data_IF_029571919986
#
_entry.id   IF_029571919986
#
_cell.length_a   1.000
_cell.length_b   1.000
_cell.length_c   1.000
_cell.angle_alpha   90.00
_cell.angle_beta   90.00
_cell.angle_gamma   90.00
#
_symmetry.space_group_name_H-M   'P 1'
#
loop_
_entity.id
_entity.type
_entity.pdbx_description
1 polymer ?
#
# COMPACT_ATOMS: atom_id res chain seq x y z
N UNK A 1 -13.54 -12.33 -19.01
CA UNK A 1 -14.66 -12.04 -19.62
C UNK A 1 -15.29 -10.40 -19.81
N UNK A 2 -15.96 -9.83 -21.13
CA UNK A 2 -15.93 -8.44 -21.06
C UNK A 2 -16.39 -7.53 -19.47
N UNK A 3 -16.76 -8.19 -18.86
CA UNK A 3 -17.32 -7.74 -17.99
C UNK A 3 -17.20 -7.40 -16.30
N UNK A 4 -15.88 -8.34 -16.69
CA UNK A 4 -14.97 -8.57 -15.52
C UNK A 4 -14.29 -7.65 -15.10
N UNK A 5 -14.79 -6.94 -13.69
CA UNK A 5 -14.13 -5.67 -13.29
C UNK A 5 -13.09 -6.40 -12.44
N UNK A 6 -11.57 -5.90 -12.93
CA UNK A 6 -9.90 -6.35 -12.48
C UNK A 6 -10.03 -5.54 -11.28
N UNK A 7 -10.37 -6.08 -9.54
CA UNK A 7 -10.23 -5.53 -8.67
C UNK A 7 -8.80 -6.17 -8.65
N UNK A 8 -7.70 -5.45 -7.86
CA UNK A 8 -6.51 -6.06 -7.05
C UNK A 8 -6.86 -6.73 -6.10
N UNK A 9 -5.60 -7.44 -5.62
CA UNK A 9 -5.96 -7.66 -4.19
C UNK A 9 -5.03 -7.06 -2.67
N UNK A 10 -5.33 -7.07 -1.55
CA UNK A 10 -4.62 -6.54 -0.70
C UNK A 10 -3.75 -7.03 -0.85
N UNK A 11 -3.13 -8.49 -0.45
CA UNK A 11 -1.81 -9.27 -0.58
C UNK A 11 -0.37 -9.33 -1.76
N UNK A 12 -1.20 -8.70 -2.74
CA UNK A 12 -0.17 -8.50 -4.14
C UNK A 12 -0.09 -6.91 -3.73
N UNK A 13 -1.02 -5.86 -3.30
CA UNK A 13 -0.76 -4.63 -3.20
C UNK A 13 0.45 -4.31 -1.93
N UNK A 14 0.25 -5.59 -0.62
CA UNK A 14 1.07 -5.21 0.60
C UNK A 14 2.78 -5.61 0.09
N UNK A 15 3.00 -6.98 -0.81
CA UNK A 15 3.83 -7.18 -1.52
C UNK A 15 4.47 -6.58 -2.45
N UNK A 16 3.54 -5.81 -3.33
CA UNK A 16 4.30 -4.78 -4.19
C UNK A 16 4.80 -3.59 -2.99
N UNK A 17 4.28 -2.93 -2.51
CA UNK A 17 4.90 -2.46 -1.47
C UNK A 17 6.40 -2.73 -0.78
N UNK A 18 5.97 -3.87 0.25
CA UNK A 18 7.32 -4.65 0.41
C UNK A 18 8.80 -4.70 -0.60
N UNK A 19 8.08 -5.68 -1.77
CA UNK A 19 9.10 -4.71 -2.73
C UNK A 19 9.84 -3.57 -2.63
N UNK A 20 9.15 -2.49 -2.78
CA UNK A 20 9.65 -1.15 -2.64
C UNK A 20 10.14 -0.77 -1.51
N UNK A 21 9.68 -1.22 -0.46
CA UNK A 21 10.83 -1.10 0.79
C UNK A 21 11.97 -1.60 0.43
N UNK A 22 12.31 -2.60 -0.35
CA UNK A 22 13.47 -3.46 -0.71
C UNK A 22 14.73 -2.64 -1.46
N UNK A 23 13.68 -2.02 -2.55
CA UNK A 23 14.03 -1.19 -3.51
C UNK A 23 14.97 0.04 -3.04
N UNK A 24 14.47 0.63 -1.92
CA UNK A 24 14.65 1.95 -1.35
C UNK A 24 15.78 1.59 -0.29
N UNK A 25 16.59 0.52 -0.12
CA UNK A 25 17.36 0.23 0.82
C UNK A 25 16.52 0.07 2.31
N UNK A 26 15.20 -0.12 2.65
CA UNK A 26 14.68 -0.35 3.99
C UNK A 26 14.93 -1.52 4.44
N UNK A 27 15.30 -2.51 3.88
CA UNK A 27 15.04 -3.79 4.06
C UNK A 27 15.20 -4.32 5.76
N UNK A 28 16.64 -4.10 5.97
CA UNK A 28 16.64 -3.66 7.15
C UNK A 28 16.59 -3.05 8.66
N UNK A 29 15.96 -1.70 7.77
CA UNK A 29 15.35 -1.06 9.11
C UNK A 29 13.64 -1.44 9.25
N UNK A 30 12.87 -1.69 8.10
CA UNK A 30 11.61 -2.55 7.96
C UNK A 30 11.92 -3.50 9.31
N UNK A 31 13.01 -4.17 9.30
CA UNK A 31 13.45 -5.59 10.54
C UNK A 31 13.28 -4.52 12.03
N UNK A 32 14.33 -3.86 11.79
CA UNK A 32 14.89 -3.42 12.73
C UNK A 32 14.47 -2.16 13.71
N UNK A 33 13.82 -1.07 12.68
CA UNK A 33 13.57 0.59 13.46
C UNK A 33 12.07 0.08 13.47
N UNK A 34 11.33 0.41 14.88
CA UNK A 34 10.23 0.41 14.53
C UNK A 34 9.16 1.33 13.89
N UNK A 35 10.03 2.66 13.81
CA UNK A 35 9.23 3.95 13.11
C UNK A 35 8.78 3.39 11.75
N UNK A 36 9.67 2.99 11.24
CA UNK A 36 10.18 2.45 9.79
C UNK A 36 9.07 1.26 9.01
N UNK A 37 8.98 0.15 10.08
CA UNK A 37 8.09 -0.89 10.19
C UNK A 37 6.37 0.17 10.89
N UNK A 38 6.25 0.88 11.18
CA UNK A 38 4.73 1.39 11.80
C UNK A 38 4.27 2.16 10.42
N UNK A 39 5.33 3.33 9.76
CA UNK A 39 4.93 4.08 8.82
C UNK A 39 4.82 2.79 7.40
N UNK A 40 5.50 1.64 7.01
CA UNK A 40 5.01 1.22 6.36
C UNK A 40 3.64 0.57 6.66
N UNK A 41 3.32 -0.13 8.06
CA UNK A 41 2.25 -0.55 7.67
C UNK A 41 0.89 0.20 8.02
N UNK A 42 0.81 1.20 8.48
CA UNK A 42 0.25 2.54 8.15
C UNK A 42 0.11 2.47 6.05
N UNK A 43 1.08 2.88 5.84
CA UNK A 43 0.94 2.73 4.06
C UNK A 43 0.38 1.66 3.39
N UNK A 44 0.54 0.48 3.97
CA UNK A 44 -0.41 -0.81 3.46
C UNK A 44 -1.63 -0.49 3.92
N UNK A 45 -2.22 0.16 5.22
CA UNK A 45 -3.39 0.20 5.65
C UNK A 45 -4.50 1.03 5.16
N UNK A 46 -3.93 2.08 4.04
CA UNK A 46 -4.80 3.04 3.14
C UNK A 46 -5.17 2.10 2.10
N UNK A 47 -4.98 0.69 1.79
CA UNK A 47 -5.74 0.06 1.22
C UNK A 47 -7.14 -0.68 1.51
N UNK A 48 -7.22 -0.36 3.24
CA UNK A 48 -8.22 -1.08 4.09
C UNK A 48 -8.92 0.14 4.59
N UNK A 49 -8.75 1.56 4.21
CA UNK A 49 -9.52 2.58 4.41
C UNK A 49 -10.90 2.91 3.42
N UNK A 50 -11.91 3.52 3.44
CA UNK A 50 -13.13 4.21 2.71
C UNK A 50 -12.08 4.95 1.97
N UNK A 51 -12.37 4.65 1.01
CA UNK A 51 -12.14 5.59 -0.66
C UNK A 51 -11.52 7.81 -0.28
N UNK A 52 -12.90 7.83 -0.06
CA UNK A 52 -13.28 9.33 0.55
C UNK A 52 -11.99 10.12 1.90
N UNK A 53 -11.57 8.76 2.42
CA UNK A 53 -10.45 9.21 3.99
C UNK A 53 -9.18 8.91 3.39
N UNK A 54 -8.69 7.89 2.33
CA UNK A 54 -7.50 7.43 1.87
C UNK A 54 -6.41 8.62 1.63
N UNK A 55 -7.26 9.65 0.73
CA UNK A 55 -6.04 10.65 0.01
C UNK A 55 -5.96 11.51 1.67
N UNK A 56 -6.60 11.93 2.98
CA UNK A 56 -6.49 12.47 3.80
C UNK A 56 -5.75 11.80 4.57
N UNK A 57 -5.41 10.50 4.76
CA UNK A 57 -4.94 9.72 5.48
C UNK A 57 -3.40 9.41 5.28
N UNK A 58 -3.39 9.26 3.69
CA UNK A 58 -1.85 9.71 3.02
C UNK A 58 -1.31 10.95 3.07
N UNK A 59 -1.54 12.28 3.32
CA UNK A 59 -0.97 13.18 3.54
C UNK A 59 -0.81 13.25 5.33
N UNK A 60 -1.62 12.93 5.70
CA UNK A 60 -1.26 12.67 7.43
C UNK A 60 -0.17 11.80 7.31
N UNK A 61 0.28 10.57 6.56
CA UNK A 61 1.50 9.73 6.61
C UNK A 61 2.95 10.06 6.00
N UNK A 62 2.83 11.27 5.17
CA UNK A 62 2.91 12.56 4.55
C UNK A 62 4.11 13.27 5.67
N UNK A 63 3.22 13.70 5.99
CA UNK A 63 3.37 14.82 6.88
C UNK A 63 4.34 14.22 8.04
N UNK A 64 4.17 13.12 8.28
CA UNK A 64 4.65 12.90 9.95
C UNK A 64 6.05 11.55 9.42
N UNK A 65 6.14 11.16 8.26
CA UNK A 65 6.80 10.44 7.55
C UNK A 65 8.33 10.73 8.36
N UNK A 66 9.04 9.82 8.78
CA UNK A 66 10.49 9.53 8.85
C UNK A 66 11.49 10.04 7.38
N UNK A 67 12.55 10.94 7.52
CA UNK A 67 13.33 11.25 6.38
C UNK A 67 13.63 10.06 5.44
N UNK A 68 13.82 9.30 5.99
CA UNK A 68 14.43 7.71 4.97
C UNK A 68 13.07 6.92 4.29
N UNK A 69 11.72 7.61 5.43
CA UNK A 69 10.50 6.88 4.21
C UNK A 69 9.77 7.66 3.46
N UNK A 70 10.62 8.94 2.94
CA UNK A 70 10.12 9.99 2.15
C UNK A 70 10.14 9.43 0.68
N UNK A 71 10.73 8.83 0.28
CA UNK A 71 10.79 8.36 -0.41
C UNK A 71 9.61 7.37 -1.08
N UNK A 72 9.69 6.41 0.09
CA UNK A 72 9.03 5.23 -0.28
C UNK A 72 7.50 5.70 -0.11
N UNK A 73 7.00 6.73 0.77
CA UNK A 73 5.77 7.25 0.62
C UNK A 73 5.32 8.49 -0.20
N UNK A 74 6.49 9.15 -1.14
CA UNK A 74 6.05 9.71 -2.55
C UNK A 74 5.75 8.73 -3.34
N UNK A 75 6.31 7.58 -3.90
CA UNK A 75 6.34 6.90 -4.39
C UNK A 75 5.04 6.39 -4.75
N UNK A 76 4.37 5.89 -3.45
CA UNK A 76 3.02 5.22 -3.00
C UNK A 76 2.13 6.40 -3.53
N UNK A 77 2.38 7.56 -3.82
CA UNK A 77 1.17 8.56 -4.10
C UNK A 77 1.52 8.83 -5.50
N UNK A 78 2.54 8.64 -6.10
CA UNK A 78 2.96 9.07 -7.94
C UNK A 78 2.34 7.87 -8.33
N UNK A 79 3.06 6.64 -7.69
CA UNK A 79 2.08 5.20 -8.53
C UNK A 79 0.74 4.47 -8.54
N UNK A 80 0.36 4.77 -7.01
CA UNK A 80 -0.55 3.94 -6.15
C UNK A 80 -1.62 5.52 -6.55
N UNK A 81 -1.63 6.01 -6.47
CA UNK A 81 -2.55 7.12 -6.28
C UNK A 81 -2.75 8.01 -7.77
N UNK A 82 -1.96 8.65 -8.45
CA UNK A 82 -2.01 9.19 -9.86
C UNK A 82 -1.98 8.20 -10.93
N UNK A 83 -1.07 7.03 -10.82
CA UNK A 83 -0.96 6.44 -12.23
C UNK A 83 -1.97 4.95 -12.24
N UNK A 84 -2.00 4.62 -10.97
CA UNK A 84 -3.01 3.35 -10.24
C UNK A 84 -4.45 3.78 -10.39
N UNK A 85 -4.55 4.58 -9.65
CA UNK A 85 -6.04 5.06 -9.31
C UNK A 85 -6.55 4.29 -8.32
N UNK A 86 -7.23 4.87 -7.34
CA UNK A 86 -7.88 3.87 -5.72
C UNK A 86 -9.12 3.12 -6.10
N UNK A 87 -9.60 3.20 -7.09
CA UNK A 87 -10.63 2.32 -7.64
C UNK A 87 -9.41 0.52 -7.72
N UNK A 88 -8.78 0.63 -8.29
CA UNK A 88 -7.89 -0.45 -8.64
C UNK A 88 -7.13 -1.14 -7.67
N UNK A 89 -6.68 -0.66 -6.22
CA UNK A 89 -5.98 -1.41 -4.99
C UNK A 89 -6.23 -1.49 -3.95
N UNK A 90 -7.25 -0.11 -3.63
CA UNK A 90 -8.72 -0.38 -2.51
C UNK A 90 -9.22 -1.28 -2.28
N UNK A 91 -9.24 -2.29 -1.16
CA UNK A 91 -10.20 -2.98 -0.99
C UNK A 91 -11.20 -3.40 0.03
N UNK A 92 -11.43 -2.02 0.49
CA UNK A 92 -12.42 -1.52 1.67
C UNK A 92 -13.77 -2.16 1.79
N UNK A 93 -14.47 -2.41 0.49
CA UNK A 93 -15.28 -2.76 -0.12
C UNK A 93 -15.69 -4.56 -0.28
N UNK A 94 -14.44 -4.99 -0.41
CA UNK A 94 -14.14 -6.11 -1.20
C UNK A 94 -14.58 -7.25 0.03
N UNK A 95 -15.61 -8.38 -0.75
CA UNK A 95 -15.93 -9.08 0.76
C UNK A 95 -14.76 -10.31 0.55
N UNK A 96 -14.05 -10.52 0.06
CA UNK A 96 -12.81 -11.29 -0.04
C UNK A 96 -11.18 -10.29 -0.43
N UNK A 97 -10.52 -10.15 0.73
CA UNK A 97 -9.70 -9.35 0.93
C UNK A 97 -8.53 -9.60 0.55
N UNK A 98 -8.56 -11.22 0.62
CA UNK A 98 -7.01 -11.97 0.32
C UNK A 98 -7.73 -12.79 -0.49
N UNK A 99 -6.72 -13.60 -1.20
CA UNK A 99 -7.19 -14.19 -2.21
C UNK A 99 -6.65 -15.72 -2.00
N UNK A 100 -6.52 -16.20 -0.62
CA UNK A 100 -6.01 -17.56 -0.46
C UNK A 100 -6.01 -18.27 -1.00
N UNK A 101 -6.78 -18.66 -1.86
CA UNK A 101 -7.13 -19.77 -3.04
C UNK A 101 -6.07 -19.95 -4.14
N UNK A 102 -5.81 -18.21 -4.56
CA UNK A 102 -4.88 -18.38 -5.51
C UNK A 102 -3.41 -18.40 -5.28
N UNK A 103 -2.98 -18.09 -3.92
CA UNK A 103 -1.58 -17.59 -3.43
C UNK A 103 -0.79 -18.82 -2.77
N UNK A 104 -1.13 -19.98 -3.40
CA UNK A 104 -0.61 -21.44 -3.27
C UNK A 104 0.23 -22.23 -4.52
N UNK A 105 0.61 -20.66 -6.12
CA UNK A 105 1.35 -20.97 -6.74
C UNK A 105 2.60 -20.63 -7.27
#
# INVERSE_FOLDING_TARGET
LPTTEHKGCFFHFNQSLHRRLVIEGLAVAYRDEEKVRKWSKYTMALALLPPNETENALQLIKLGAPKRMKKFVQYVQDFWFNKIGLNMWNVNDLKFRTNNACECI
#
